data_IF_786776091537
#
_entry.id   IF_786776091537
#
_cell.length_a   1.000
_cell.length_b   1.000
_cell.length_c   1.000
_cell.angle_alpha   90.00
_cell.angle_beta   90.00
_cell.angle_gamma   90.00
#
_symmetry.space_group_name_H-M   'P 1'
#
loop_
_entity.id
_entity.type
_entity.pdbx_description
1 polymer ?
#
# COMPACT_ATOMS: atom_id res chain seq x y z
N UNK A 1 9.40 -3.12 -19.22
CA UNK A 1 9.49 -2.69 -17.78
C UNK A 1 8.17 -1.30 -17.44
N UNK A 2 8.12 -0.40 -18.07
CA UNK A 2 7.21 0.55 -17.64
C UNK A 2 5.74 0.02 -18.34
N UNK A 3 5.18 -0.76 -19.28
CA UNK A 3 3.78 -0.83 -19.14
C UNK A 3 3.21 -1.79 -18.32
N UNK A 4 4.15 -2.65 -17.45
CA UNK A 4 4.14 -3.09 -16.37
C UNK A 4 3.84 -2.51 -15.09
N UNK A 5 4.40 -1.24 -15.17
CA UNK A 5 3.79 -0.28 -14.15
C UNK A 5 2.54 0.12 -14.09
N UNK A 6 2.17 0.44 -15.54
CA UNK A 6 1.14 0.94 -15.66
C UNK A 6 -0.08 0.43 -15.68
N UNK A 7 0.08 -1.52 -15.35
CA UNK A 7 -1.22 -2.28 -15.20
C UNK A 7 -0.97 -2.39 -13.62
N UNK A 8 -0.17 -2.03 -12.69
CA UNK A 8 -0.45 -2.29 -11.66
C UNK A 8 -0.48 -1.06 -11.06
N UNK A 9 -0.82 0.53 -11.59
CA UNK A 9 -1.23 1.75 -10.85
C UNK A 9 -2.96 1.69 -10.50
N UNK A 10 -3.54 0.93 -11.34
CA UNK A 10 -5.16 0.89 -11.44
C UNK A 10 -5.35 0.32 -10.35
N UNK A 11 -4.58 -0.94 -9.72
CA UNK A 11 -5.35 -2.04 -8.71
C UNK A 11 -4.61 -1.22 -7.20
N UNK A 12 -3.22 -0.98 -7.14
CA UNK A 12 -2.54 0.47 -6.30
C UNK A 12 -3.51 1.60 -5.91
N UNK A 13 -4.12 1.94 -6.66
CA UNK A 13 -5.02 3.23 -6.44
C UNK A 13 -6.65 2.19 -6.06
N UNK A 14 -6.53 1.36 -6.18
CA UNK A 14 -8.18 0.50 -5.72
C UNK A 14 -7.64 0.38 -4.41
N UNK A 15 -6.87 -0.50 -4.16
CA UNK A 15 -6.07 -0.74 -2.59
C UNK A 15 -6.20 0.26 -1.50
N UNK A 16 -5.53 1.29 -1.55
CA UNK A 16 -5.54 2.48 -1.42
C UNK A 16 -7.01 3.05 -1.27
N UNK A 17 -7.24 3.33 -2.41
CA UNK A 17 -8.88 3.96 -2.29
C UNK A 17 -8.60 5.60 -2.81
N UNK A 18 -7.38 5.49 -3.34
CA UNK A 18 -7.00 6.61 -3.78
C UNK A 18 -8.17 6.95 -4.86
N UNK A 19 -8.87 6.31 -5.95
CA UNK A 19 -9.95 6.52 -6.44
C UNK A 19 -11.24 7.18 -5.75
N UNK A 20 -11.53 6.90 -4.52
CA UNK A 20 -12.28 7.30 -3.81
C UNK A 20 -12.62 9.03 -3.58
N UNK A 21 -11.00 8.73 -2.63
CA UNK A 21 -10.68 10.44 -2.05
C UNK A 21 -9.98 11.57 -3.18
N UNK A 22 -10.35 11.22 -4.28
CA UNK A 22 -10.08 11.84 -5.41
C UNK A 22 -11.35 12.93 -5.79
N UNK A 23 -10.48 14.56 -5.32
CA UNK A 23 -11.90 15.27 -5.29
C UNK A 23 -12.64 15.59 -4.67
N UNK A 24 -12.71 14.60 -3.36
CA UNK A 24 -13.41 14.74 -2.31
C UNK A 24 -12.91 15.10 -0.86
N UNK A 25 -11.55 14.64 -0.70
CA UNK A 25 -11.04 15.01 0.37
C UNK A 25 -9.54 15.17 0.29
N UNK A 26 -9.14 16.40 0.31
CA UNK A 26 -7.54 16.29 -0.20
C UNK A 26 -6.62 15.81 0.92
N UNK A 27 -6.72 15.56 2.31
CA UNK A 27 -6.22 15.36 2.82
C UNK A 27 -6.25 13.49 3.37
N UNK A 28 -7.17 13.39 2.97
CA UNK A 28 -7.41 11.23 2.41
C UNK A 28 -6.61 11.37 1.89
N UNK A 29 -6.57 11.81 0.24
CA UNK A 29 -5.76 11.81 -1.04
C UNK A 29 -4.57 11.65 -1.01
N UNK A 30 -4.16 12.56 -0.24
CA UNK A 30 -2.58 12.85 0.08
C UNK A 30 -2.29 11.55 0.75
N UNK A 31 -2.78 11.51 1.97
CA UNK A 31 -2.72 10.11 2.74
C UNK A 31 -2.95 8.93 1.99
N UNK A 32 -3.42 8.75 0.95
CA UNK A 32 -3.94 7.07 0.24
C UNK A 32 -2.47 7.12 -0.52
N UNK A 33 -2.15 7.88 -1.34
CA UNK A 33 -0.94 8.63 -2.16
C UNK A 33 0.58 8.19 -1.28
N UNK A 34 0.89 8.58 0.03
CA UNK A 34 1.92 8.47 1.18
C UNK A 34 1.98 6.95 1.03
N UNK A 35 0.81 6.53 1.58
CA UNK A 35 0.65 5.10 2.37
C UNK A 35 0.74 4.33 0.76
N UNK A 36 0.37 4.27 -0.03
CA UNK A 36 1.07 3.43 -1.46
C UNK A 36 2.46 3.89 -1.90
N UNK A 37 2.84 4.91 -1.84
CA UNK A 37 4.87 5.14 -2.33
C UNK A 37 4.84 4.12 -0.97
N UNK A 38 4.47 4.23 -0.17
CA UNK A 38 5.75 3.70 1.31
C UNK A 38 5.83 2.35 1.00
N UNK A 39 4.47 1.61 0.78
CA UNK A 39 3.92 1.06 0.19
C UNK A 39 4.98 -0.28 -0.80
N UNK A 40 4.88 0.29 -1.83
CA UNK A 40 6.01 -0.07 -3.04
C UNK A 40 7.57 -0.30 -2.51
N UNK A 41 7.84 1.03 -1.83
CA UNK A 41 8.98 1.02 -1.02
C UNK A 41 9.57 0.41 -0.10
N UNK A 42 8.27 -0.39 0.22
CA UNK A 42 8.45 -1.73 1.91
C UNK A 42 8.62 -2.84 1.34
N UNK A 43 7.83 -2.92 0.19
CA UNK A 43 7.94 -4.30 -0.83
C UNK A 43 9.18 -4.58 -1.35
N UNK A 44 9.81 -3.25 -1.90
CA UNK A 44 11.31 -3.13 -3.15
C UNK A 44 12.18 -3.92 -1.86
N UNK A 45 12.46 -3.29 -0.69
CA UNK A 45 13.59 -3.52 0.04
C UNK A 45 13.54 -4.56 1.35
N UNK A 46 11.88 -5.16 1.32
CA UNK A 46 11.95 -6.63 1.85
C UNK A 46 12.57 -7.31 0.59
N UNK A 47 12.50 -7.43 -0.30
CA UNK A 47 12.60 -8.49 -1.00
C UNK A 47 13.88 -8.33 -1.82
N UNK A 48 15.01 -7.20 -1.70
CA UNK A 48 16.43 -7.30 -1.61
C UNK A 48 16.78 -7.58 -0.46
N UNK A 49 16.33 -7.61 0.38
CA UNK A 49 16.57 -7.91 1.94
C UNK A 49 17.15 -9.99 1.55
N UNK A 50 15.72 -10.34 1.22
CA UNK A 50 15.81 -11.34 1.14
C UNK A 50 16.71 -12.06 0.21
N UNK A 51 16.66 -11.71 -0.88
CA UNK A 51 17.38 -11.84 -1.62
C UNK A 51 19.17 -11.88 -1.37
N UNK A 52 19.63 -10.84 -0.83
CA UNK A 52 20.97 -10.25 -0.13
C UNK A 52 21.22 -11.71 0.77
N UNK A 53 20.13 -12.07 1.68
CA UNK A 53 20.43 -12.95 2.77
C UNK A 53 19.94 -14.33 2.35
N UNK A 54 19.50 -14.38 1.05
CA UNK A 54 19.18 -15.91 1.09
C UNK A 54 18.08 -16.66 1.49
N UNK A 55 17.25 -15.68 2.21
CA UNK A 55 16.37 -16.09 3.53
C UNK A 55 15.20 -16.69 2.73
N UNK A 56 14.98 -17.71 3.29
CA UNK A 56 13.63 -18.55 3.18
C UNK A 56 12.53 -17.94 4.15
N UNK A 57 12.80 -17.36 4.82
CA UNK A 57 11.95 -16.44 6.23
C UNK A 57 11.95 -15.18 5.77
N UNK A 58 12.98 -14.20 5.05
CA UNK A 58 12.63 -12.69 4.67
C UNK A 58 11.56 -13.00 3.17
N UNK A 59 11.37 -14.32 3.02
CA UNK A 59 10.61 -14.33 1.74
C UNK A 59 9.63 -14.59 2.29
N UNK A 60 9.32 -15.03 3.22
CA UNK A 60 7.91 -14.87 3.68
C UNK A 60 7.23 -13.60 4.83
N UNK A 61 8.34 -12.89 5.05
CA UNK A 61 7.86 -11.59 5.94
C UNK A 61 7.60 -10.92 4.90
N UNK A 62 8.14 -10.64 3.29
CA UNK A 62 7.96 -9.79 2.09
C UNK A 62 6.46 -10.25 2.06
N UNK A 63 6.14 -11.34 1.64
CA UNK A 63 4.43 -12.10 1.56
C UNK A 63 3.61 -11.29 2.21
N UNK A 64 3.93 -11.37 3.90
CA UNK A 64 3.26 -10.86 5.00
C UNK A 64 3.39 -9.23 4.69
N UNK A 65 4.66 -9.06 4.86
CA UNK A 65 4.55 -6.75 4.37
C UNK A 65 3.70 -6.88 3.16
N UNK A 66 3.09 -7.50 2.20
CA UNK A 66 2.76 -7.03 0.81
C UNK A 66 1.14 -6.83 1.47
N UNK A 67 0.78 -8.21 2.31
CA UNK A 67 -0.94 -8.39 2.82
C UNK A 67 -0.95 -7.32 3.97
N UNK A 68 -0.60 -7.69 5.08
CA UNK A 68 -0.90 -6.44 5.81
C UNK A 68 -0.96 -5.15 5.78
N UNK A 69 0.14 -4.66 5.61
CA UNK A 69 0.14 -3.16 4.73
C UNK A 69 -1.41 -2.56 4.88
N UNK A 70 -1.47 -3.47 3.31
CA UNK A 70 -3.07 -3.02 3.39
C UNK A 70 -4.46 -3.08 3.80
N UNK A 71 -3.88 -3.83 4.79
CA UNK A 71 -5.32 -4.30 5.70
C UNK A 71 -4.95 -3.47 7.01
N UNK A 72 -4.12 -2.83 7.38
CA UNK A 72 -3.80 -1.86 8.08
C UNK A 72 -4.14 -0.58 7.84
N UNK A 73 -3.62 0.07 6.54
CA UNK A 73 -4.21 0.91 6.43
C UNK A 73 -5.55 0.72 5.88
N UNK A 74 -6.26 -0.27 5.20
CA UNK A 74 -8.04 0.13 4.97
C UNK A 74 -8.73 0.27 6.68
N UNK A 75 -8.17 -0.60 7.83
CA UNK A 75 -8.44 -0.37 8.83
C UNK A 75 -8.71 0.95 9.58
N UNK A 76 -7.33 1.51 9.27
CA UNK A 76 -6.98 2.79 9.93
C UNK A 76 -8.27 3.89 9.06
N UNK A 77 -8.09 3.66 7.78
CA UNK A 77 -9.14 4.36 7.29
C UNK A 77 -10.27 4.29 7.41
N UNK A 78 -10.95 2.93 7.97
CA UNK A 78 -12.33 2.79 8.32
C UNK A 78 -12.71 3.34 9.59
N UNK A 79 -11.77 3.47 10.70
CA UNK A 79 -11.66 3.89 11.96
C UNK A 79 -12.02 5.57 11.54
N UNK A 80 -11.24 5.89 11.13
CA UNK A 80 -10.48 7.35 10.85
C UNK A 80 -12.11 8.00 9.95
N UNK A 81 -12.83 7.01 9.05
CA UNK A 81 -14.13 7.69 8.45
C UNK A 81 -15.59 7.30 9.45
N UNK A 82 -15.11 5.99 10.87
CA UNK A 82 -16.14 6.13 11.74
C UNK A 82 -16.12 7.20 12.92
N UNK A 83 -15.10 7.94 13.10
CA UNK A 83 -14.78 9.01 14.63
C UNK A 83 -15.27 10.26 13.60
N UNK A 84 -15.37 10.28 12.03
CA UNK A 84 -16.23 11.54 11.54
C UNK A 84 -17.14 11.42 11.05
N UNK A 85 -17.96 10.35 11.77
CA UNK A 85 -19.46 10.11 11.82
C UNK A 85 -20.24 10.16 10.13
N UNK A 86 -19.21 9.93 9.04
CA UNK A 86 -19.65 9.87 7.71
C UNK A 86 -19.66 8.42 7.27
#
# INVERSE_FOLDING_TARGET
MLEKLKSLTPLLHKIFWIDKFQGKDKLLFTAAKFFMYFYIIAIIISFLDSVINLSFVGLIETVCVVIIIPIIYRIVMWMHKAMRGL
#
